data_IF_448077104614
#
_entry.id   IF_448077104614
#
_cell.length_a   1.000
_cell.length_b   1.000
_cell.length_c   1.000
_cell.angle_alpha   90.00
_cell.angle_beta   90.00
_cell.angle_gamma   90.00
#
_symmetry.space_group_name_H-M   'P 1'
#
loop_
_entity.id
_entity.type
_entity.pdbx_description
1 polymer ?
#
# COMPACT_ATOMS: atom_id res chain seq x y z
N UNK A 1 9.33 -47.99 -24.20
CA UNK A 1 9.10 -46.86 -24.16
C UNK A 1 8.61 -45.90 -25.65
N UNK A 2 10.06 -46.11 -26.32
CA UNK A 2 9.54 -45.43 -27.97
C UNK A 2 7.92 -45.96 -28.24
N UNK A 3 8.26 -46.99 -28.31
CA UNK A 3 7.20 -47.85 -29.19
C UNK A 3 5.75 -47.51 -28.29
N UNK A 4 5.45 -47.43 -27.13
CA UNK A 4 4.68 -46.97 -26.65
C UNK A 4 3.83 -45.42 -26.71
N UNK A 5 4.60 -44.65 -27.10
CA UNK A 5 4.75 -43.14 -27.53
C UNK A 5 4.33 -43.12 -29.16
N UNK A 6 4.74 -43.86 -29.65
CA UNK A 6 4.37 -43.68 -31.02
C UNK A 6 2.97 -44.28 -31.25
N UNK A 7 2.58 -45.25 -30.31
CA UNK A 7 1.11 -46.14 -30.34
C UNK A 7 -0.30 -45.23 -29.96
N UNK A 8 0.36 -44.30 -28.75
CA UNK A 8 -0.16 -43.18 -27.83
C UNK A 8 -0.02 -42.04 -28.10
N UNK A 9 0.34 -41.28 -29.36
CA UNK A 9 1.12 -40.21 -29.25
C UNK A 9 -0.02 -39.10 -29.24
N UNK A 10 -1.29 -38.71 -29.39
CA UNK A 10 -2.99 -38.44 -29.03
C UNK A 10 -2.87 -38.32 -27.24
N UNK A 11 -2.38 -39.39 -26.52
CA UNK A 11 -2.42 -39.43 -25.70
C UNK A 11 -1.18 -38.60 -24.82
N UNK A 12 -0.57 -38.66 -24.96
CA UNK A 12 1.24 -37.89 -24.66
C UNK A 12 0.59 -36.76 -24.89
N UNK A 13 0.59 -36.08 -25.94
CA UNK A 13 0.26 -34.97 -26.18
C UNK A 13 -0.91 -33.97 -25.38
N UNK A 14 -1.76 -34.71 -25.28
CA UNK A 14 -2.79 -34.48 -24.43
C UNK A 14 -2.90 -34.03 -23.30
N UNK A 15 -1.65 -35.00 -22.25
CA UNK A 15 -1.23 -34.89 -21.12
C UNK A 15 0.11 -33.75 -21.36
N UNK A 16 1.05 -33.52 -22.13
CA UNK A 16 2.07 -32.88 -22.48
C UNK A 16 1.64 -31.39 -22.68
N UNK A 17 0.74 -31.00 -23.51
CA UNK A 17 0.24 -29.95 -24.12
C UNK A 17 -0.09 -29.02 -22.61
N UNK A 18 -1.55 -29.56 -21.74
CA UNK A 18 -1.87 -28.55 -20.57
C UNK A 18 -0.32 -28.57 -19.86
N UNK A 19 0.36 -29.44 -19.65
CA UNK A 19 1.43 -28.77 -18.70
C UNK A 19 2.46 -28.30 -19.04
N UNK A 20 3.01 -28.37 -20.40
CA UNK A 20 3.67 -26.96 -20.88
C UNK A 20 3.29 -25.95 -21.00
N UNK A 21 1.98 -25.27 -21.54
CA UNK A 21 1.01 -24.43 -21.83
C UNK A 21 1.49 -23.58 -19.75
N UNK A 22 0.77 -24.80 -18.94
CA UNK A 22 1.17 -24.58 -17.25
C UNK A 22 2.72 -24.09 -17.02
N UNK A 23 3.51 -24.57 -17.54
CA UNK A 23 5.02 -23.83 -17.44
C UNK A 23 5.48 -22.26 -18.49
N UNK A 24 4.75 -22.63 -19.19
CA UNK A 24 4.83 -21.32 -20.34
C UNK A 24 4.24 -19.44 -19.25
N UNK A 25 3.51 -20.14 -18.97
CA UNK A 25 2.83 -19.45 -18.59
C UNK A 25 2.57 -19.19 -16.62
N UNK A 26 3.36 -19.98 -16.48
CA UNK A 26 4.40 -19.81 -15.20
C UNK A 26 5.52 -18.93 -15.13
N UNK A 27 6.50 -19.33 -15.88
CA UNK A 27 7.54 -18.27 -16.67
C UNK A 27 7.06 -16.92 -16.78
N UNK A 28 6.04 -16.99 -17.88
CA UNK A 28 5.61 -15.72 -18.54
C UNK A 28 4.94 -14.49 -17.02
N UNK A 29 4.49 -15.12 -16.16
CA UNK A 29 3.61 -14.63 -15.01
C UNK A 29 5.19 -13.78 -14.56
N UNK A 30 6.11 -14.95 -14.07
CA UNK A 30 7.25 -14.42 -13.20
C UNK A 30 8.05 -13.54 -14.03
N UNK A 31 8.49 -13.42 -15.10
CA UNK A 31 9.07 -12.47 -15.87
C UNK A 31 8.56 -11.12 -16.31
N UNK A 32 7.11 -11.01 -15.95
CA UNK A 32 6.25 -9.79 -15.69
C UNK A 32 6.48 -8.92 -14.58
N UNK A 33 7.26 -9.79 -13.46
CA UNK A 33 7.46 -9.14 -12.17
C UNK A 33 8.61 -9.03 -11.53
N UNK A 34 10.22 -9.54 -12.21
CA UNK A 34 11.34 -9.02 -12.61
C UNK A 34 11.79 -8.36 -13.59
N UNK A 35 10.63 -7.59 -14.17
CA UNK A 35 11.55 -6.18 -14.84
C UNK A 35 10.70 -4.87 -14.10
N UNK A 36 10.22 -5.27 -13.26
CA UNK A 36 9.51 -4.04 -12.42
C UNK A 36 10.89 -3.46 -11.61
N UNK A 37 11.23 -2.52 -11.69
CA UNK A 37 12.37 -2.20 -10.79
C UNK A 37 11.74 -1.52 -9.31
N UNK A 38 12.25 -1.79 -8.15
CA UNK A 38 12.21 -1.51 -6.94
C UNK A 38 11.66 0.36 -6.78
N UNK A 39 10.68 0.95 -6.10
CA UNK A 39 10.13 1.96 -5.61
C UNK A 39 11.59 2.92 -5.70
N UNK A 40 11.82 4.26 -5.97
CA UNK A 40 12.66 4.82 -6.06
C UNK A 40 12.32 6.11 -4.88
N UNK A 41 10.81 6.14 -4.51
CA UNK A 41 10.28 7.43 -3.65
C UNK A 41 10.09 6.90 -2.34
N UNK A 42 9.75 7.63 -1.60
CA UNK A 42 9.02 6.91 0.27
C UNK A 42 7.70 7.42 0.13
N UNK A 43 6.93 6.82 0.32
CA UNK A 43 4.86 7.50 0.53
C UNK A 43 4.94 7.98 1.79
N UNK A 44 4.24 8.89 2.12
CA UNK A 44 3.79 9.81 3.13
C UNK A 44 2.04 9.23 3.24
N UNK A 45 1.41 8.69 4.01
CA UNK A 45 0.28 8.28 5.02
C UNK A 45 -0.55 8.36 5.57
N UNK A 46 -1.68 8.53 6.11
CA UNK A 46 -2.15 8.73 7.58
C UNK A 46 -3.30 7.33 7.73
N UNK A 47 -3.00 6.82 8.77
CA UNK A 47 -3.74 5.43 9.40
C UNK A 47 -4.74 6.27 10.65
N UNK A 48 -5.91 5.45 10.80
CA UNK A 48 -6.75 5.63 11.61
C UNK A 48 -7.71 7.11 11.47
N UNK A 49 -7.24 7.43 9.76
CA UNK A 49 -8.06 8.78 9.45
C UNK A 49 -8.97 8.56 8.74
N UNK A 50 -10.32 9.06 8.96
CA UNK A 50 -11.55 8.95 7.82
C UNK A 50 -11.82 10.14 7.42
N UNK A 51 -11.48 10.66 6.01
CA UNK A 51 -11.65 12.08 5.50
C UNK A 51 -13.06 11.99 5.28
N UNK A 52 -14.15 12.77 5.96
CA UNK A 52 -15.51 12.61 5.68
C UNK A 52 -15.72 14.23 6.24
N UNK A 53 -15.75 14.73 4.81
CA UNK A 53 -15.91 15.92 4.51
C UNK A 53 -17.01 16.76 4.64
N UNK A 54 -18.70 15.65 5.14
CA UNK A 54 -19.51 15.69 5.16
C UNK A 54 -20.14 16.00 7.09
N UNK A 55 -19.33 15.39 7.48
CA UNK A 55 -19.07 15.55 9.35
C UNK A 55 -18.39 16.52 9.44
N UNK A 56 -19.35 17.48 10.49
CA UNK A 56 -19.04 18.61 11.03
C UNK A 56 -18.22 18.64 12.50
N UNK A 57 -18.84 17.36 12.81
CA UNK A 57 -17.77 16.93 14.33
C UNK A 57 -16.51 15.86 13.87
N UNK A 58 -15.95 16.00 12.53
CA UNK A 58 -14.45 15.60 12.74
C UNK A 58 -13.54 16.33 13.05
N UNK A 59 -13.07 16.21 14.05
CA UNK A 59 -12.18 16.97 15.04
C UNK A 59 -10.59 17.30 13.91
N UNK A 60 -10.32 16.32 13.38
CA UNK A 60 -8.81 16.41 12.61
C UNK A 60 -9.18 16.17 11.04
N UNK A 61 -8.19 17.16 10.91
CA UNK A 61 -7.85 17.67 9.40
C UNK A 61 -6.71 17.56 8.77
N UNK A 62 -6.00 16.85 8.10
CA UNK A 62 -4.73 16.52 7.53
C UNK A 62 -5.03 16.36 6.00
N UNK A 63 -3.97 17.11 5.05
CA UNK A 63 -3.73 17.50 4.01
C UNK A 63 -2.35 18.15 3.36
N UNK A 64 -1.77 17.87 2.17
CA UNK A 64 -1.10 18.70 1.79
C UNK A 64 -1.63 20.05 1.46
N UNK A 65 -0.89 21.09 1.49
CA UNK A 65 -1.05 22.85 1.13
C UNK A 65 0.29 23.12 0.82
N UNK A 66 0.46 23.81 -0.55
CA UNK A 66 1.91 24.13 -0.88
C UNK A 66 3.05 23.50 -0.47
N UNK A 67 2.80 21.96 -0.50
CA UNK A 67 3.72 21.04 -0.54
C UNK A 67 4.73 20.73 0.77
N UNK A 68 3.41 20.87 1.90
CA UNK A 68 3.59 20.64 2.82
C UNK A 68 2.62 20.25 3.88
N UNK A 69 2.65 19.23 4.67
CA UNK A 69 1.96 18.44 5.41
C UNK A 69 1.36 19.14 6.56
N UNK A 70 0.55 19.53 6.56
CA UNK A 70 -0.66 20.11 7.95
C UNK A 70 -1.65 19.53 8.38
N UNK A 71 -1.38 19.73 10.14
CA UNK A 71 -2.64 18.91 10.66
C UNK A 71 -2.86 19.88 11.85
N UNK A 72 -4.27 20.04 10.99
CA UNK A 72 -5.25 20.47 11.80
C UNK A 72 -6.32 19.92 12.90
N UNK A 73 -6.15 20.56 14.23
CA UNK A 73 -7.68 20.37 15.07
C UNK A 73 -8.76 21.56 15.25
N UNK A 74 -9.76 20.52 15.29
CA UNK A 74 -11.01 21.77 15.58
C UNK A 74 -11.82 21.03 16.30
N UNK A 75 -11.81 21.36 17.66
CA UNK A 75 -12.69 20.48 18.38
C UNK A 75 -14.38 20.59 17.88
N UNK A 76 -15.20 19.52 17.92
CA UNK A 76 -16.53 19.55 17.84
C UNK A 76 -17.50 20.52 18.42
N UNK A 77 -17.85 21.29 17.80
CA UNK A 77 -19.26 22.25 18.49
C UNK A 77 -20.32 21.84 19.29
N UNK A 78 -20.25 20.54 19.72
CA UNK A 78 -21.41 20.50 20.61
C UNK A 78 -20.64 19.36 21.33
N UNK A 79 -19.37 19.44 21.95
CA UNK A 79 -18.78 18.63 23.32
C UNK A 79 -18.82 17.28 23.09
N UNK A 80 -19.50 16.83 21.90
CA UNK A 80 -18.98 15.13 21.63
C UNK A 80 -17.91 14.81 21.84
N UNK A 81 -17.82 14.10 22.57
CA UNK A 81 -16.15 13.33 23.20
C UNK A 81 -15.50 12.81 21.48
N UNK A 82 -14.62 13.21 21.80
CA UNK A 82 -13.61 12.90 21.06
C UNK A 82 -13.28 11.67 20.83
N UNK A 83 -13.34 11.15 21.65
CA UNK A 83 -13.08 9.23 21.91
C UNK A 83 -13.90 8.46 20.54
N UNK A 84 -14.62 9.17 20.06
CA UNK A 84 -15.34 8.52 18.54
C UNK A 84 -14.09 8.82 17.45
N UNK A 85 -13.14 9.27 17.68
CA UNK A 85 -12.51 9.91 16.23
C UNK A 85 -11.02 9.75 17.14
N UNK A 86 -10.55 8.58 16.62
CA UNK A 86 -9.06 8.18 16.69
C UNK A 86 -8.29 9.11 16.69
N UNK A 87 -6.90 9.58 17.69
CA UNK A 87 -6.03 10.18 16.52
C UNK A 87 -5.41 9.95 15.84
N UNK A 88 -5.10 10.55 14.35
CA UNK A 88 -4.72 9.68 13.05
C UNK A 88 -2.84 9.74 13.37
N UNK A 89 -2.65 8.48 12.69
CA UNK A 89 -1.21 8.44 13.07
C UNK A 89 -0.14 8.39 11.54
N UNK A 90 0.74 9.22 11.60
CA UNK A 90 1.30 9.43 9.74
C UNK A 90 2.61 8.39 9.92
N UNK A 91 2.45 7.62 9.09
CA UNK A 91 3.55 6.81 8.47
C UNK A 91 4.74 7.25 7.30
N UNK A 92 5.48 6.71 7.11
CA UNK A 92 6.45 7.17 6.12
C UNK A 92 6.99 5.89 5.28
N UNK A 93 6.42 5.54 4.44
CA UNK A 93 7.07 4.27 3.51
C UNK A 93 8.41 4.43 3.46
N UNK A 94 9.64 4.05 3.40
CA UNK A 94 11.06 4.06 2.62
C UNK A 94 10.78 3.08 1.84
N UNK A 95 11.31 3.31 0.64
CA UNK A 95 11.89 2.91 -0.44
C UNK A 95 12.92 1.87 -0.34
N UNK A 96 13.93 2.13 0.57
CA UNK A 96 15.49 1.68 0.85
C UNK A 96 14.59 -0.19 1.25
N UNK A 97 14.16 0.19 2.52
CA UNK A 97 13.71 -0.91 3.67
C UNK A 97 12.55 -1.79 3.17
N UNK A 98 11.23 -1.07 2.13
CA UNK A 98 10.34 -1.67 1.70
C UNK A 98 9.50 -1.42 3.23
N UNK A 99 9.13 -0.72 4.10
CA UNK A 99 8.58 -0.72 5.39
C UNK A 99 8.02 0.95 6.03
N UNK A 100 7.13 0.68 6.42
CA UNK A 100 5.96 2.02 6.68
C UNK A 100 6.96 1.96 8.15
N UNK A 101 7.54 3.48 8.85
CA UNK A 101 7.65 3.45 9.68
C UNK A 101 6.96 4.67 10.35
N UNK A 102 6.57 4.62 11.68
CA UNK A 102 5.46 5.74 12.07
C UNK A 102 6.47 7.17 12.56
N UNK A 103 6.07 8.44 12.28
CA UNK A 103 6.06 9.39 12.19
C UNK A 103 5.99 9.79 13.58
N UNK A 104 6.76 9.85 14.67
CA UNK A 104 6.38 10.30 16.12
C UNK A 104 6.16 11.44 16.43
N UNK A 105 4.99 12.19 15.68
CA UNK A 105 4.28 13.30 15.90
C UNK A 105 3.05 13.60 17.14
N UNK A 106 3.88 14.67 17.83
CA UNK A 106 2.69 15.07 19.25
C UNK A 106 1.98 15.60 18.84
N UNK A 107 0.59 14.62 18.39
CA UNK A 107 -0.75 15.75 18.55
C UNK A 107 -1.23 16.37 19.43
N UNK A 108 -0.89 16.53 20.49
CA UNK A 108 -1.50 17.06 22.18
C UNK A 108 -0.33 18.69 21.56
N UNK A 109 0.46 18.74 21.18
CA UNK A 109 1.12 20.13 21.10
C UNK A 109 -0.09 20.78 19.60
N UNK A 110 -0.77 21.65 19.99
CA UNK A 110 -1.82 22.51 19.36
C UNK A 110 -1.28 23.72 19.57
N UNK A 111 -1.26 24.54 18.40
CA UNK A 111 -1.64 25.95 18.47
C UNK A 111 -2.04 26.73 17.76
N UNK A 112 -3.10 27.32 17.82
CA UNK A 112 -4.42 28.09 17.31
C UNK A 112 -4.85 26.92 16.12
N UNK A 113 -5.12 25.71 16.70
CA UNK A 113 -5.84 24.68 15.92
C UNK A 113 -4.56 23.74 15.57
N UNK A 114 -3.20 24.75 15.33
CA UNK A 114 -2.72 23.80 14.16
C UNK A 114 -1.88 22.89 15.00
N UNK A 115 -1.45 21.43 14.90
CA UNK A 115 -0.41 20.96 15.40
C UNK A 115 1.32 21.83 14.86
N UNK A 116 2.05 21.37 15.68
CA UNK A 116 3.30 22.03 16.41
C UNK A 116 4.16 21.08 16.87
N UNK A 117 4.97 20.36 15.58
CA UNK A 117 6.08 19.07 16.34
C UNK A 117 7.86 18.95 15.36
N UNK A 118 8.31 19.18 16.12
CA UNK A 118 9.79 19.02 15.07
C UNK A 118 9.76 17.89 14.54
N UNK A 119 9.28 16.51 14.65
CA UNK A 119 8.78 15.68 13.68
C UNK A 119 7.97 15.76 12.28
N UNK A 120 7.21 16.77 12.43
CA UNK A 120 6.15 17.55 11.82
C UNK A 120 7.27 18.44 10.82
N UNK A 121 8.13 19.09 11.28
CA UNK A 121 8.54 20.30 10.31
C UNK A 121 9.82 19.42 9.77
N UNK A 122 10.50 18.16 10.20
CA UNK A 122 11.36 17.39 9.61
C UNK A 122 10.61 17.33 8.47
N UNK A 123 9.82 16.53 8.31
CA UNK A 123 8.79 16.02 6.97
C UNK A 123 8.67 16.82 6.28
N UNK A 124 8.17 17.99 6.95
CA UNK A 124 7.91 19.07 5.93
C UNK A 124 9.21 19.74 5.44
N UNK A 125 10.25 19.93 5.84
CA UNK A 125 11.62 20.06 5.02
C UNK A 125 11.98 19.51 3.94
N UNK A 126 11.25 18.51 4.07
CA UNK A 126 11.13 17.33 2.36
C UNK A 126 10.31 18.09 1.16
N UNK A 127 10.45 18.01 -0.26
CA UNK A 127 9.61 18.20 -1.00
C UNK A 127 8.67 17.08 -0.98
N UNK A 128 7.37 17.64 -0.99
CA UNK A 128 6.50 16.72 -0.76
C UNK A 128 5.05 16.89 -2.16
N UNK A 129 5.37 15.99 -2.87
CA UNK A 129 4.32 15.60 -3.74
C UNK A 129 2.92 15.21 -3.75
N UNK A 130 1.93 15.56 -4.12
CA UNK A 130 0.13 14.79 -3.82
C UNK A 130 0.35 14.36 -5.50
N UNK A 131 1.03 13.99 -6.43
CA UNK A 131 0.92 13.39 -7.38
C UNK A 131 0.54 11.80 -7.41
N UNK A 132 -0.46 11.32 -8.52
CA UNK A 132 -1.30 10.14 -8.23
C UNK A 132 -0.52 9.30 -8.24
N UNK A 133 0.97 9.52 -9.18
CA UNK A 133 2.17 8.66 -9.09
C UNK A 133 3.03 9.44 -8.78
N UNK A 134 3.95 8.33 -8.01
CA UNK A 134 5.57 8.83 -7.65
C UNK A 134 5.96 8.75 -9.17
N UNK A 135 7.36 9.47 -9.58
CA UNK A 135 8.20 10.00 -10.67
C UNK A 135 8.22 8.72 -11.76
N UNK A 136 8.62 7.76 -10.60
CA UNK A 136 9.15 6.46 -10.80
C UNK A 136 7.83 5.41 -11.87
N UNK A 137 6.74 6.31 -11.30
CA UNK A 137 5.02 5.30 -11.82
C UNK A 137 4.69 4.58 -11.10
N UNK A 138 4.72 3.94 -9.32
CA UNK A 138 4.16 4.01 -8.84
C UNK A 138 2.55 4.51 -8.18
N UNK A 139 1.72 3.87 -7.92
CA UNK A 139 0.33 4.01 -7.05
C UNK A 139 0.59 3.68 -5.75
N UNK A 140 -0.01 4.33 -4.95
CA UNK A 140 -0.67 4.15 -3.49
C UNK A 140 -2.02 3.95 -3.69
N UNK A 141 -2.57 2.08 -3.84
CA UNK A 141 -3.47 1.49 -3.97
C UNK A 141 -3.86 0.95 -2.87
N UNK A 142 -5.65 1.00 -2.97
CA UNK A 142 -5.48 -0.61 -1.76
C UNK A 142 -5.76 -1.64 -2.90
N UNK A 143 -5.64 -3.03 -2.50
CA UNK A 143 -5.49 -3.57 -2.96
C UNK A 143 -6.55 -4.94 -2.31
N UNK A 144 -7.61 -5.30 -3.77
CA UNK A 144 -8.19 -6.27 -2.99
C UNK A 144 -7.55 -7.29 -3.37
N UNK A 145 -7.14 -8.25 -2.50
CA UNK A 145 -6.98 -9.48 -3.01
C UNK A 145 -7.64 -10.50 -3.23
N UNK A 146 -9.00 -10.68 -4.23
CA UNK A 146 -10.11 -11.73 -3.87
C UNK A 146 -9.37 -13.21 -3.99
N UNK A 147 -9.48 -13.84 -2.94
CA UNK A 147 -9.16 -15.18 -2.89
C UNK A 147 -10.29 -16.05 -4.00
N UNK A 148 -8.73 -15.80 -5.54
CA UNK A 148 -9.53 -16.47 -6.39
C UNK A 148 -9.33 -17.60 -5.92
N UNK A 149 -10.44 -18.80 -5.20
CA UNK A 149 -10.69 -20.31 -4.87
C UNK A 149 -10.16 -20.56 -6.34
N UNK A 150 -9.22 -20.80 -7.16
CA UNK A 150 -8.83 -21.39 -8.45
C UNK A 150 -8.03 -22.55 -7.95
N UNK A 151 -8.26 -23.82 -8.68
CA UNK A 151 -6.89 -25.16 -8.15
C UNK A 151 -5.67 -25.02 -8.31
N UNK A 152 -5.12 -23.87 -8.71
CA UNK A 152 -3.91 -22.95 -8.82
C UNK A 152 -3.57 -22.71 -7.57
N UNK A 153 -4.50 -21.45 -7.16
CA UNK A 153 -3.68 -20.76 -5.79
C UNK A 153 -3.68 -22.15 -4.83
N UNK A 154 -4.41 -23.38 -4.75
CA UNK A 154 -4.49 -23.97 -3.16
C UNK A 154 -3.38 -25.19 -4.11
N UNK A 155 -2.78 -25.41 -5.45
CA UNK A 155 -2.08 -25.90 -5.63
C UNK A 155 0.00 -25.72 -5.44
N UNK A 156 -0.21 -24.43 -5.29
CA UNK A 156 1.11 -23.43 -5.81
C UNK A 156 1.38 -22.60 -4.32
N UNK A 157 0.56 -23.09 -3.60
CA UNK A 157 0.63 -22.11 -2.42
C UNK A 157 0.81 -20.49 -2.50
N UNK A 158 0.19 -20.02 -3.32
CA UNK A 158 0.32 -18.46 -3.50
C UNK A 158 -0.33 -17.94 -2.55
N UNK A 159 -1.04 -18.58 -1.40
CA UNK A 159 -1.71 -18.21 -0.77
C UNK A 159 -1.36 -17.76 0.75
N UNK A 160 -0.28 -16.85 1.39
CA UNK A 160 0.11 -16.92 2.49
C UNK A 160 -0.11 -15.51 3.50
N UNK A 161 -0.48 -14.48 2.15
CA UNK A 161 -1.35 -13.37 2.92
C UNK A 161 -2.66 -13.05 2.67
N UNK A 162 -4.04 -13.44 3.03
CA UNK A 162 -4.91 -13.66 2.74
C UNK A 162 -5.72 -12.05 3.32
N UNK A 163 -5.91 -10.90 2.62
CA UNK A 163 -6.27 -10.02 2.99
C UNK A 163 -5.68 -9.05 2.24
N UNK A 164 -6.86 -8.06 2.11
CA UNK A 164 -6.95 -6.74 1.48
C UNK A 164 -6.12 -5.59 2.05
N UNK A 165 -5.54 -4.94 1.68
CA UNK A 165 -4.08 -3.98 1.79
C UNK A 165 -4.23 -3.26 1.47
N UNK A 166 -3.12 -1.55 1.84
CA UNK A 166 -2.70 -1.21 1.14
C UNK A 166 -1.45 -1.15 0.33
N UNK A 167 -1.48 -1.30 -0.49
CA UNK A 167 -0.22 -1.16 -1.55
C UNK A 167 0.58 -0.54 -2.26
N UNK A 168 1.98 -0.47 -2.74
CA UNK A 168 2.60 0.27 -3.87
C UNK A 168 2.15 -0.27 -5.26
N UNK A 169 1.79 0.02 -6.16
CA UNK A 169 1.36 -0.54 -7.67
C UNK A 169 1.99 0.39 -8.74
N UNK A 170 2.74 -1.16 -9.35
CA UNK A 170 3.46 -0.38 -10.64
C UNK A 170 3.41 -1.48 -11.52
N UNK A 171 2.63 -1.16 -12.39
CA UNK A 171 2.14 -2.16 -13.77
C UNK A 171 1.32 -3.67 -12.73
N UNK A 172 1.90 -4.70 -13.01
CA UNK A 172 1.85 -6.20 -12.51
C UNK A 172 2.07 -6.04 -10.94
N UNK A 173 3.43 -5.27 -10.66
CA UNK A 173 4.53 -5.76 -9.42
C UNK A 173 3.05 -5.01 -8.05
N UNK A 174 3.20 -5.27 -7.22
CA UNK A 174 2.33 -4.77 -5.78
C UNK A 174 3.59 -4.85 -4.62
N UNK A 175 3.82 -4.20 -4.04
CA UNK A 175 4.55 -3.97 -2.48
C UNK A 175 3.58 -3.76 -1.82
N UNK A 176 3.27 -4.07 -1.06
CA UNK A 176 2.16 -4.68 0.13
C UNK A 176 3.33 -3.97 1.46
N UNK A 177 2.87 -2.67 1.60
CA UNK A 177 2.81 -1.72 2.76
C UNK A 177 2.78 -2.46 3.93
N UNK A 178 3.77 -2.63 5.15
CA UNK A 178 3.34 -3.51 6.15
C UNK A 178 4.79 -2.31 7.14
N UNK A 179 4.41 -2.64 8.25
CA UNK A 179 4.99 -1.67 9.59
C UNK A 179 6.25 -2.73 9.72
N UNK A 180 7.16 -1.70 10.19
CA UNK A 180 8.66 -2.28 10.59
C UNK A 180 8.59 -3.16 12.10
N UNK A 181 6.98 -3.08 13.13
CA UNK A 181 7.27 -3.23 14.65
C UNK A 181 6.48 -5.05 14.39
N UNK A 182 6.02 -4.71 12.99
CA UNK A 182 4.86 -6.43 13.01
C UNK A 182 4.43 -6.45 11.43
N UNK A 183 4.37 -7.41 11.13
CA UNK A 183 3.73 -8.22 9.89
C UNK A 183 2.68 -7.54 9.69
N UNK A 184 1.70 -7.08 9.97
CA UNK A 184 0.65 -6.55 9.90
C UNK A 184 0.27 -5.20 8.51
N UNK A 185 -0.53 -5.71 7.93
CA UNK A 185 -0.38 -4.56 6.75
C UNK A 185 -1.66 -3.77 7.40
N UNK A 186 -1.38 -2.47 6.33
CA UNK A 186 -2.92 -1.41 6.74
C UNK A 186 -3.92 -1.76 5.79
N UNK A 187 -5.03 -1.80 6.83
CA UNK A 187 -6.42 -1.71 6.29
C UNK A 187 -7.29 -0.61 5.90
N UNK A 188 -6.96 0.45 6.90
CA UNK A 188 -7.34 1.92 6.62
C UNK A 188 -6.19 3.12 6.76
N UNK A 189 -5.77 3.66 5.37
CA UNK A 189 -5.03 4.47 5.19
C UNK A 189 -5.26 5.61 3.86
N UNK A 190 -4.64 6.85 4.27
CA UNK A 190 -4.89 7.71 2.91
C UNK A 190 -3.97 7.96 2.78
N UNK A 191 -3.59 8.48 1.44
CA UNK A 191 -1.78 8.76 0.81
C UNK A 191 -2.53 9.89 0.81
N UNK A 192 -1.19 10.98 1.44
CA UNK A 192 -1.16 12.15 0.94
C UNK A 192 0.16 12.84 0.54
N UNK A 193 1.24 12.42 0.28
CA UNK A 193 2.22 12.28 -0.46
C UNK A 193 3.67 11.42 -0.83
N UNK A 194 4.56 11.91 -1.90
CA UNK A 194 5.49 11.23 -2.03
C UNK A 194 6.52 12.14 -1.67
N UNK A 195 7.66 11.44 -1.29
CA UNK A 195 8.82 12.36 -0.81
C UNK A 195 9.66 12.55 -2.41
N UNK A 196 10.08 13.58 -2.40
CA UNK A 196 10.87 13.81 -3.77
C UNK A 196 12.39 14.48 -3.41
N UNK A 197 13.31 13.96 -3.53
CA UNK A 197 14.73 14.37 -2.63
C UNK A 197 15.26 15.25 -4.10
#
# INVERSE_FOLDING_TARGET
MKQFLKENIALALGIALPLVLMIVFFIAGRATTVTVDDPLYDAVFAVNYYENHSDPNQPWHIGIDEGKLYIHFSPPPNGTATSYYPKPQIYRFNHKTLHAELVDINLDNIVDGKVSDPDLDALNALKLSTALQSPDGYSFEYHYRSSGSGIAGELFGFGRYQGSAYALKKNSRFIQIIQVDGPQPFYQAKFLAWVEE
#
